data_IF_398573171720
#
_entry.id   IF_398573171720
#
_cell.length_a   1.000
_cell.length_b   1.000
_cell.length_c   1.000
_cell.angle_alpha   90.00
_cell.angle_beta   90.00
_cell.angle_gamma   90.00
#
_symmetry.space_group_name_H-M   'P 1'
#
loop_
_entity.id
_entity.type
_entity.pdbx_description
1 polymer ?
#
# COMPACT_ATOMS: atom_id res chain seq x y z
N UNK A 1 -9.80 14.41 15.84
CA UNK A 1 -8.88 15.11 14.41
C UNK A 1 -9.47 14.31 13.56
N UNK A 2 -9.47 15.13 12.44
CA UNK A 2 -10.22 14.11 10.53
C UNK A 2 -9.00 13.92 10.04
N UNK A 3 -7.81 14.11 10.77
CA UNK A 3 -6.22 13.37 10.03
C UNK A 3 -5.93 12.20 10.85
N UNK A 4 -6.27 11.97 12.08
CA UNK A 4 -6.11 10.91 12.97
C UNK A 4 -6.53 9.35 12.21
N UNK A 5 -5.90 8.63 12.64
CA UNK A 5 -6.11 7.25 12.27
C UNK A 5 -7.33 6.57 12.99
N UNK A 6 -7.55 6.86 14.26
CA UNK A 6 -8.44 6.40 15.38
C UNK A 6 -9.55 7.66 15.64
N UNK A 7 -9.75 8.36 14.16
CA UNK A 7 -10.84 9.09 14.05
C UNK A 7 -12.34 9.20 14.23
N UNK A 8 -12.72 9.26 15.57
CA UNK A 8 -14.42 8.85 15.31
C UNK A 8 -14.81 10.31 15.30
N UNK A 9 -16.08 10.52 14.44
CA UNK A 9 -16.83 11.38 13.89
C UNK A 9 -18.00 11.41 14.87
N UNK A 10 -18.31 10.38 15.66
CA UNK A 10 -19.12 10.58 16.61
C UNK A 10 -19.05 11.45 17.74
N UNK A 11 -17.21 11.35 18.19
CA UNK A 11 -16.62 11.71 19.53
C UNK A 11 -16.98 13.00 19.54
N UNK A 12 -17.44 13.62 21.05
CA UNK A 12 -17.74 14.92 20.80
C UNK A 12 -16.67 15.71 22.29
N UNK A 13 -15.68 14.88 22.05
CA UNK A 13 -14.55 15.46 23.35
C UNK A 13 -13.09 14.92 22.25
N UNK A 14 -12.21 15.50 22.35
CA UNK A 14 -10.77 14.81 22.43
C UNK A 14 -10.40 14.42 23.53
N UNK A 15 -9.91 13.12 23.93
CA UNK A 15 -9.63 12.87 24.85
C UNK A 15 -8.06 12.51 24.92
N UNK A 16 -7.14 12.85 23.77
CA UNK A 16 -5.83 13.28 24.04
C UNK A 16 -4.78 11.77 22.93
N UNK A 17 -5.98 10.95 22.76
CA UNK A 17 -5.51 9.85 21.90
C UNK A 17 -5.63 9.35 20.56
N UNK A 18 -5.11 10.41 19.33
CA UNK A 18 -5.45 10.70 18.43
C UNK A 18 -4.24 10.24 18.19
N UNK A 19 -3.82 8.99 17.07
CA UNK A 19 -3.42 8.56 16.54
C UNK A 19 -3.09 8.40 15.03
N UNK A 20 -1.66 9.10 14.90
CA UNK A 20 -1.52 9.62 13.40
C UNK A 20 0.02 8.83 13.09
N UNK A 21 0.43 7.56 13.78
CA UNK A 21 1.11 6.63 13.17
C UNK A 21 0.67 5.30 12.30
N UNK A 22 -0.24 5.00 12.68
CA UNK A 22 -0.86 3.27 12.60
C UNK A 22 -1.66 3.16 11.41
N UNK A 23 -1.77 4.07 10.44
CA UNK A 23 -2.23 4.12 9.10
C UNK A 23 -1.30 4.83 7.70
N UNK A 24 -1.98 4.59 6.82
CA UNK A 24 -1.40 4.84 5.52
C UNK A 24 -1.90 6.74 5.39
N UNK A 25 -1.19 7.25 5.33
CA UNK A 25 -1.04 8.89 4.66
C UNK A 25 -1.57 8.33 2.96
N UNK A 26 -3.02 8.67 2.18
CA UNK A 26 -3.01 8.82 1.07
C UNK A 26 -3.38 10.05 0.52
N UNK A 27 -2.99 9.94 -0.81
CA UNK A 27 -3.32 11.84 -1.63
C UNK A 27 -3.78 11.19 -2.78
N UNK A 28 -4.52 11.80 -3.35
CA UNK A 28 -5.16 11.75 -4.76
C UNK A 28 -4.88 13.21 -5.64
N UNK A 29 -4.88 13.54 -6.61
CA UNK A 29 -5.21 14.40 -7.35
C UNK A 29 -6.19 14.98 -8.06
N UNK A 30 -7.00 13.98 -8.05
CA UNK A 30 -8.54 13.74 -8.30
C UNK A 30 -9.71 13.52 -7.41
N UNK A 31 -10.31 14.61 -7.14
CA UNK A 31 -11.76 14.27 -6.19
C UNK A 31 -12.67 12.81 -6.59
N UNK A 32 -12.33 12.40 -5.68
CA UNK A 32 -14.26 11.05 -5.48
C UNK A 32 -13.23 9.78 -5.88
N UNK A 33 -11.65 10.15 -6.42
CA UNK A 33 -11.08 9.03 -6.73
C UNK A 33 -9.68 9.03 -6.13
N UNK A 34 -8.96 7.89 -5.61
CA UNK A 34 -7.49 8.24 -4.59
C UNK A 34 -7.19 6.25 -4.46
N UNK A 35 -6.32 5.58 -3.65
CA UNK A 35 -5.80 4.54 -2.95
C UNK A 35 -6.29 4.64 -1.84
N UNK A 36 -6.66 3.16 -1.04
CA UNK A 36 -6.52 2.61 0.11
C UNK A 36 -5.52 1.78 0.33
N UNK A 37 -4.88 1.59 1.69
CA UNK A 37 -4.15 0.83 1.79
C UNK A 37 -4.67 -0.07 3.06
N UNK A 38 -4.77 -1.53 2.87
CA UNK A 38 -4.95 -2.29 4.27
C UNK A 38 -4.20 -2.94 4.42
N UNK A 39 -4.01 -3.46 6.00
CA UNK A 39 -3.01 -4.86 7.05
C UNK A 39 -4.00 -5.49 6.77
N UNK A 40 -3.47 -6.47 5.86
CA UNK A 40 -4.13 -7.59 4.96
C UNK A 40 -3.89 -8.96 6.42
N UNK A 41 -2.11 -9.12 6.88
CA UNK A 41 -1.74 -10.09 7.64
C UNK A 41 -0.81 -9.44 8.49
N UNK A 42 -0.46 -9.69 9.42
CA UNK A 42 0.51 -9.06 10.37
C UNK A 42 1.55 -10.72 10.76
N UNK A 43 2.78 -10.84 10.59
CA UNK A 43 3.65 -12.23 10.59
C UNK A 43 2.77 -13.68 10.20
N UNK A 44 2.47 -13.20 8.81
CA UNK A 44 1.68 -14.42 8.04
C UNK A 44 2.79 -15.11 7.90
N UNK A 45 3.77 -14.33 7.10
CA UNK A 45 5.42 -14.69 7.38
C UNK A 45 6.42 -14.34 8.20
N UNK A 46 6.96 -14.81 8.95
CA UNK A 46 7.82 -13.88 10.55
C UNK A 46 8.15 -13.08 10.08
N UNK A 47 8.23 -11.78 10.88
CA UNK A 47 8.55 -10.28 10.60
C UNK A 47 8.36 -9.60 9.32
N UNK A 48 7.15 -10.22 8.85
CA UNK A 48 7.13 -9.84 7.66
C UNK A 48 5.17 -9.08 7.49
N UNK A 49 5.03 -7.84 7.16
CA UNK A 49 3.25 -7.45 7.14
C UNK A 49 3.20 -7.52 5.81
N UNK A 50 2.04 -7.97 5.61
CA UNK A 50 1.09 -8.18 4.08
C UNK A 50 0.18 -7.13 4.09
N UNK A 51 0.46 -6.06 3.20
CA UNK A 51 -0.94 -4.82 2.43
C UNK A 51 -1.28 -5.40 1.79
N UNK A 52 -2.29 -4.41 1.54
CA UNK A 52 -3.01 -4.73 0.08
C UNK A 52 -3.40 -3.24 -0.05
N UNK A 53 -3.32 -3.08 -1.32
CA UNK A 53 -3.46 -1.71 -2.19
C UNK A 53 -5.00 -1.43 -3.14
N UNK A 54 -5.68 -0.92 -3.03
CA UNK A 54 -6.86 -0.79 -3.90
C UNK A 54 -7.08 0.78 -4.35
N UNK A 55 -7.19 0.30 -5.32
CA UNK A 55 -8.00 2.02 -6.23
C UNK A 55 -9.95 2.36 -5.63
N UNK A 56 -9.75 3.76 -5.07
CA UNK A 56 -10.83 3.70 -4.55
C UNK A 56 -11.72 4.30 -5.78
N UNK A 57 -12.76 4.68 -5.77
CA UNK A 57 -13.49 4.96 -6.95
C UNK A 57 -15.05 5.70 -7.01
N UNK A 58 -15.45 6.69 -7.76
CA UNK A 58 -16.59 7.71 -6.94
C UNK A 58 -18.27 6.77 -7.21
N UNK A 59 -17.79 5.44 -8.42
CA UNK A 59 -19.00 4.97 -8.34
C UNK A 59 -18.93 3.18 -8.69
N UNK A 60 -19.52 2.45 -8.06
CA UNK A 60 -20.11 1.61 -7.88
C UNK A 60 -19.56 0.29 -9.51
N UNK A 61 -20.45 1.48 -10.25
CA UNK A 61 -20.43 1.16 -11.67
C UNK A 61 -18.87 1.42 -12.76
N UNK A 62 -17.42 2.10 -11.67
CA UNK A 62 -16.37 2.38 -12.42
C UNK A 62 -15.63 1.20 -12.84
N UNK A 63 -14.86 1.39 -13.37
CA UNK A 63 -13.51 0.11 -14.27
C UNK A 63 -12.42 1.02 -13.84
N UNK A 64 -11.98 0.21 -13.16
CA UNK A 64 -10.46 0.47 -13.22
C UNK A 64 -9.52 -0.34 -14.23
N UNK A 65 -8.76 0.11 -15.11
CA UNK A 65 -8.26 -0.68 -16.69
C UNK A 65 -6.85 -0.84 -16.26
N UNK A 66 -6.14 -0.11 -15.27
CA UNK A 66 -4.70 0.21 -15.66
C UNK A 66 -3.96 0.94 -14.44
N UNK A 67 -2.81 0.43 -14.12
CA UNK A 67 -1.94 0.94 -13.00
C UNK A 67 -0.67 1.33 -14.22
N UNK A 68 -0.48 2.55 -14.62
CA UNK A 68 0.69 2.94 -15.04
C UNK A 68 1.41 3.67 -14.60
N UNK A 69 2.91 4.10 -15.28
CA UNK A 69 4.14 5.15 -15.30
C UNK A 69 4.64 5.30 -15.94
N UNK A 70 5.06 6.20 -15.97
CA UNK A 70 6.13 7.31 -17.23
C UNK A 70 7.02 8.27 -16.49
N UNK A 71 8.20 8.71 -17.59
CA UNK A 71 8.19 9.91 -16.55
C UNK A 71 7.91 11.36 -16.19
N UNK A 72 6.73 11.45 -16.86
CA UNK A 72 5.99 12.79 -16.54
C UNK A 72 4.86 12.02 -14.97
N UNK A 73 4.55 10.91 -15.40
CA UNK A 73 4.11 10.36 -13.76
C UNK A 73 4.85 8.69 -13.69
N UNK A 74 5.39 9.12 -12.06
CA UNK A 74 6.36 7.84 -12.16
C UNK A 74 5.23 6.64 -11.65
N UNK A 75 5.65 5.75 -11.61
CA UNK A 75 4.65 4.63 -10.89
C UNK A 75 6.21 3.78 -9.94
N UNK A 76 5.78 4.35 -8.93
CA UNK A 76 6.54 3.22 -7.75
C UNK A 76 6.32 2.72 -6.86
N UNK A 77 6.36 1.34 -6.24
CA UNK A 77 6.09 0.93 -4.83
C UNK A 77 7.11 0.21 -4.27
N UNK A 78 7.52 0.79 -3.31
CA UNK A 78 8.62 0.85 -2.56
C UNK A 78 8.73 0.13 -1.25
N UNK A 79 9.77 -0.07 -0.64
CA UNK A 79 9.94 -0.66 0.98
C UNK A 79 11.11 -0.03 1.35
N UNK A 80 11.29 0.36 2.88
CA UNK A 80 12.61 0.48 3.52
C UNK A 80 13.12 -1.14 3.90
N UNK A 81 12.39 -1.93 3.41
CA UNK A 81 12.72 -3.73 3.64
C UNK A 81 13.41 -3.79 2.22
N UNK A 82 12.46 -5.36 2.28
CA UNK A 82 12.21 -6.24 1.11
C UNK A 82 10.84 -6.60 0.77
N UNK A 83 10.73 -6.77 -0.55
CA UNK A 83 9.10 -7.54 -0.55
C UNK A 83 9.83 -9.00 -0.75
N UNK A 84 8.83 -9.53 -0.11
CA UNK A 84 8.77 -11.27 0.28
C UNK A 84 8.21 -11.77 -1.53
N UNK A 85 8.76 -12.18 -1.64
CA UNK A 85 8.75 -13.79 -2.59
C UNK A 85 8.65 -15.34 -2.76
N UNK A 86 7.56 -15.91 -3.07
CA UNK A 86 7.21 -17.09 -2.95
C UNK A 86 8.30 -17.58 -3.64
N UNK A 87 8.61 -19.09 -3.65
CA UNK A 87 9.22 -19.07 -4.37
C UNK A 87 8.61 -20.65 -5.39
N UNK A 88 7.41 -20.52 -5.99
CA UNK A 88 6.12 -20.56 -6.69
C UNK A 88 5.09 -19.61 -6.76
N UNK A 89 5.77 -18.42 -6.54
CA UNK A 89 4.72 -16.83 -6.44
C UNK A 89 4.81 -16.43 -8.17
N UNK A 90 4.57 -15.49 -8.28
CA UNK A 90 5.10 -15.02 -9.82
C UNK A 90 4.03 -13.13 -9.44
N UNK A 91 4.69 -12.24 -10.38
CA UNK A 91 4.52 -11.36 -10.85
C UNK A 91 3.23 -10.27 -10.87
N UNK A 92 1.87 -11.63 -10.82
CA UNK A 92 0.38 -11.63 -10.80
C UNK A 92 0.56 -12.79 -9.97
N UNK A 93 -0.89 -13.12 -9.53
CA UNK A 93 -2.28 -13.68 -8.72
C UNK A 93 -2.47 -15.29 -9.43
N UNK A 94 -1.95 -15.23 -10.68
CA UNK A 94 -2.55 -15.89 -11.38
C UNK A 94 -1.83 -17.73 -11.41
N UNK A 95 -1.19 -17.92 -10.04
CA UNK A 95 -0.79 -19.05 -9.82
C UNK A 95 -1.60 -19.33 -8.44
N UNK A 96 -2.24 -18.67 -7.86
CA UNK A 96 -2.38 -18.51 -6.74
C UNK A 96 -3.95 -19.42 -6.91
N UNK A 97 -3.40 -20.35 -5.98
CA UNK A 97 -5.06 -21.46 -5.91
C UNK A 97 -5.14 -22.23 -4.91
N UNK A 98 -6.44 -22.20 -4.38
CA UNK A 98 -6.54 -23.24 -3.64
C UNK A 98 -6.12 -24.53 -3.30
N UNK A 99 -5.62 -25.36 -4.57
CA UNK A 99 -4.64 -26.32 -4.48
C UNK A 99 -3.33 -26.05 -4.42
N UNK A 100 -2.86 -25.13 -4.61
CA UNK A 100 -1.07 -24.30 -4.15
C UNK A 100 -0.99 -23.99 -3.22
N UNK A 101 -2.34 -23.39 -2.87
CA UNK A 101 -2.13 -23.07 -0.81
C UNK A 101 -2.26 -24.04 -0.05
N UNK A 102 -2.52 -24.85 -0.31
CA UNK A 102 -2.69 -26.16 0.36
C UNK A 102 -1.00 -27.19 0.37
N UNK A 103 -0.44 -27.07 -0.67
CA UNK A 103 0.76 -27.48 -0.46
C UNK A 103 2.34 -26.33 -0.35
N UNK A 104 1.84 -25.18 -0.22
CA UNK A 104 2.92 -23.75 -0.45
C UNK A 104 1.82 -22.76 0.14
N UNK A 105 1.27 -23.40 1.83
CA UNK A 105 0.71 -21.78 2.19
C UNK A 105 1.43 -20.52 2.43
N UNK A 106 2.77 -20.15 2.59
CA UNK A 106 3.14 -18.58 2.41
C UNK A 106 3.25 -18.34 0.95
N UNK A 107 2.40 -19.15 -0.68
CA UNK A 107 2.31 -18.35 -1.61
C UNK A 107 0.96 -17.52 -1.09
N UNK A 108 -0.08 -18.01 0.10
CA UNK A 108 -0.85 -16.63 0.39
C UNK A 108 -0.36 -15.11 0.74
N UNK A 109 0.84 -14.86 0.89
CA UNK A 109 1.10 -14.09 1.29
C UNK A 109 2.44 -13.46 0.44
N UNK A 110 2.58 -14.12 -1.04
CA UNK A 110 3.16 -13.69 -2.26
C UNK A 110 2.74 -12.28 -2.60
N UNK A 111 4.04 -11.28 -3.04
CA UNK A 111 4.03 -10.00 -3.51
C UNK A 111 3.70 -10.13 -4.63
N UNK A 112 2.65 -9.65 -5.18
CA UNK A 112 1.81 -9.75 -6.99
C UNK A 112 1.43 -8.36 -7.04
N UNK A 113 1.25 -7.58 -8.17
CA UNK A 113 0.45 -6.52 -8.96
C UNK A 113 -0.70 -7.70 -9.68
N UNK A 114 -1.78 -6.75 -9.47
CA UNK A 114 -3.43 -7.37 -10.02
C UNK A 114 -4.27 -5.94 -10.66
N UNK A 115 -5.23 -6.20 -11.26
CA UNK A 115 -6.40 -5.83 -11.23
C UNK A 115 -7.71 -6.58 -10.73
N UNK A 116 -8.13 -6.47 -9.54
CA UNK A 116 -9.24 -7.23 -9.09
C UNK A 116 -9.41 -8.28 -8.15
N UNK A 117 -8.54 -8.82 -8.73
CA UNK A 117 -8.32 -10.07 -7.98
C UNK A 117 -6.96 -10.89 -7.06
N UNK A 118 -7.28 -11.77 -6.10
CA UNK A 118 -6.29 -12.07 -5.24
C UNK A 118 -6.16 -13.38 -5.50
N UNK A 119 -6.16 -14.36 -6.60
CA UNK A 119 -6.26 -15.38 -7.02
C UNK A 119 -6.09 -15.28 -9.26
N UNK A 120 -6.34 -16.97 -9.36
CA UNK A 120 -5.74 -16.97 -10.50
C UNK A 120 -7.24 -16.40 -11.07
N UNK A 121 -7.22 -15.91 -12.14
CA UNK A 121 -8.78 -15.81 -12.76
C UNK A 121 -9.71 -16.66 -13.47
N UNK A 122 -10.90 -16.63 -12.95
CA UNK A 122 -11.94 -17.51 -13.49
C UNK A 122 -12.38 -17.15 -14.78
N UNK A 123 -12.06 -17.10 -16.27
CA UNK A 123 -12.69 -16.93 -17.42
C UNK A 123 -13.68 -17.40 -17.44
N UNK A 124 -14.29 -18.32 -17.00
CA UNK A 124 -15.92 -18.79 -16.61
C UNK A 124 -17.38 -16.97 -16.30
N UNK A 125 -16.38 -16.83 -15.79
CA UNK A 125 -16.80 -15.40 -15.05
C UNK A 125 -16.31 -14.37 -15.76
N UNK A 126 -15.76 -14.37 -16.31
CA UNK A 126 -15.74 -13.24 -17.64
C UNK A 126 -14.05 -12.11 -16.92
N UNK A 127 -13.68 -13.14 -15.69
CA UNK A 127 -12.47 -12.11 -15.25
C UNK A 127 -11.27 -12.57 -16.13
N UNK A 128 -9.69 -11.77 -16.14
CA UNK A 128 -9.04 -11.83 -16.46
C UNK A 128 -7.59 -11.57 -15.78
N UNK A 129 -6.52 -12.32 -15.98
CA UNK A 129 -5.19 -12.30 -14.82
C UNK A 129 -4.95 -11.12 -15.46
N UNK A 130 -4.33 -10.02 -14.46
CA UNK A 130 -3.63 -8.65 -15.16
C UNK A 130 -2.34 -9.56 -16.21
N UNK A 131 -2.35 -8.39 -16.95
CA UNK A 131 -1.19 -8.23 -18.09
C UNK A 131 -0.22 -7.28 -17.36
N UNK A 132 1.31 -7.59 -17.55
CA UNK A 132 2.16 -6.80 -17.75
C UNK A 132 2.62 -5.94 -18.65
N UNK A 133 3.10 -5.22 -18.71
CA UNK A 133 4.04 -4.06 -19.87
C UNK A 133 5.48 -3.20 -18.98
N UNK A 134 5.99 -3.57 -19.75
CA UNK A 134 7.66 -2.90 -19.39
C UNK A 134 8.31 -2.50 -20.83
N UNK A 135 8.58 -1.01 -21.00
CA UNK A 135 8.96 -0.26 -21.75
C UNK A 135 10.55 -0.54 -22.07
N UNK A 136 11.47 -1.18 -21.09
CA UNK A 136 12.79 -1.17 -21.22
C UNK A 136 13.17 -2.62 -20.56
N UNK A 137 14.53 -2.85 -20.85
CA UNK A 137 15.23 -3.79 -20.51
C UNK A 137 16.15 -3.71 -19.57
N UNK A 138 16.70 -4.38 -18.13
CA UNK A 138 15.32 -5.57 -17.67
C UNK A 138 14.29 -5.25 -17.36
N UNK A 139 13.16 -5.60 -17.42
CA UNK A 139 11.79 -5.35 -17.03
C UNK A 139 11.42 -5.44 -15.21
N UNK A 140 10.90 -4.39 -15.18
CA UNK A 140 10.83 -4.37 -13.91
C UNK A 140 10.44 -5.29 -13.36
N UNK A 141 9.46 -6.51 -13.67
CA UNK A 141 8.98 -7.73 -12.92
C UNK A 141 10.05 -8.52 -12.56
N UNK A 142 11.28 -8.30 -13.53
CA UNK A 142 12.61 -9.45 -13.13
C UNK A 142 12.92 -8.77 -11.43
N UNK A 143 13.20 -7.11 -11.52
CA UNK A 143 13.58 -7.29 -9.91
C UNK A 143 12.91 -6.93 -9.48
N UNK A 144 11.28 -6.87 -9.17
CA UNK A 144 10.11 -7.22 -8.23
C UNK A 144 9.79 -8.56 -7.86
N UNK A 145 9.99 -9.69 -8.82
CA UNK A 145 10.67 -11.09 -8.73
C UNK A 145 11.33 -11.41 -7.79
N UNK A 146 12.27 -10.54 -7.40
CA UNK A 146 13.68 -10.34 -6.61
C UNK A 146 13.67 -9.86 -5.11
N UNK A 147 12.40 -9.26 -5.40
CA UNK A 147 11.81 -9.04 -3.80
C UNK A 147 12.50 -7.19 -4.03
N UNK A 148 13.00 -6.85 -5.17
CA UNK A 148 13.19 -5.36 -5.16
C UNK A 148 11.65 -4.56 -5.60
N UNK A 149 12.20 -3.11 -5.41
CA UNK A 149 10.80 -1.77 -5.21
C UNK A 149 10.60 -2.01 -7.32
N UNK A 150 9.41 -1.88 -7.50
CA UNK A 150 8.87 -1.25 -8.40
C UNK A 150 8.99 -0.06 -8.81
N UNK A 151 9.62 0.19 -9.94
CA UNK A 151 10.28 1.95 -10.48
C UNK A 151 10.20 1.62 -11.72
N UNK A 152 9.14 2.14 -12.39
CA UNK A 152 8.64 2.95 -13.88
C UNK A 152 8.46 4.11 -14.05
N UNK A 153 10.03 5.27 -14.20
CA UNK A 153 9.77 6.45 -14.85
C UNK A 153 10.76 7.11 -16.19
N UNK A 154 10.58 5.84 -16.90
CA UNK A 154 11.02 5.80 -18.21
C UNK A 154 10.24 6.38 -19.32
N UNK A 155 10.84 7.15 -20.17
CA UNK A 155 10.12 8.15 -21.47
C UNK A 155 9.36 6.68 -22.13
N UNK A 156 9.35 5.44 -21.94
CA UNK A 156 8.44 4.17 -22.72
C UNK A 156 7.09 3.80 -21.67
N UNK A 157 7.52 4.10 -20.56
CA UNK A 157 6.07 3.75 -19.43
C UNK A 157 6.27 2.29 -19.22
N UNK A 158 5.41 1.48 -18.11
CA UNK A 158 4.93 0.79 -18.46
C UNK A 158 3.83 0.06 -17.31
N UNK A 159 3.60 -0.99 -16.68
CA UNK A 159 2.36 -0.96 -15.67
C UNK A 159 1.91 -2.53 -15.58
N UNK A 160 0.54 -2.47 -15.74
CA UNK A 160 -0.10 -3.41 -15.75
C UNK A 160 -1.76 -3.42 -15.90
N UNK A 161 -2.35 -3.93 -16.19
CA UNK A 161 -3.98 -3.99 -16.63
C UNK A 161 -4.88 -4.95 -17.16
N UNK A 162 -5.80 -4.56 -17.57
CA UNK A 162 -6.59 -5.59 -17.56
C UNK A 162 -7.78 -5.09 -18.66
N UNK A 163 -8.26 -5.91 -19.72
CA UNK A 163 -8.99 -5.18 -20.94
C UNK A 163 -10.49 -5.08 -20.45
N UNK A 164 -11.59 -3.98 -21.21
CA UNK A 164 -12.65 -3.70 -20.46
C UNK A 164 -13.41 -4.42 -20.52
N UNK A 165 -13.21 -5.51 -20.66
CA UNK A 165 -14.20 -6.85 -20.90
C UNK A 165 -13.89 -7.45 -19.48
N UNK A 166 -13.00 -7.20 -19.09
CA UNK A 166 -13.16 -8.02 -17.41
C UNK A 166 -14.16 -7.92 -16.69
N UNK A 167 -14.26 -8.76 -15.93
CA UNK A 167 -15.50 -8.75 -14.56
C UNK A 167 -14.74 -7.75 -13.43
N UNK A 168 -13.62 -8.08 -13.46
CA UNK A 168 -12.67 -7.93 -12.54
C UNK A 168 -12.31 -6.50 -12.18
N UNK A 169 -12.17 -6.24 -12.95
CA UNK A 169 -12.10 -4.23 -13.34
C UNK A 169 -13.24 -3.43 -12.48
N UNK A 170 -14.22 -3.81 -12.17
CA UNK A 170 -15.55 -3.03 -11.70
C UNK A 170 -15.43 -2.59 -10.64
N UNK A 171 -15.73 -2.06 -9.89
CA UNK A 171 -15.15 -1.47 -8.24
C UNK A 171 -16.56 -1.85 -7.70
N UNK A 172 -17.72 -2.30 -8.05
CA UNK A 172 -18.45 -3.09 -6.94
C UNK A 172 -19.19 -2.32 -6.12
N UNK A 173 -19.76 -2.37 -5.10
CA UNK A 173 -20.49 -2.13 -4.16
C UNK A 173 -20.00 -1.22 -2.78
N UNK A 174 -18.57 -1.75 -2.21
CA UNK A 174 -17.51 -0.80 -2.11
C UNK A 174 -16.78 0.13 -2.63
N UNK A 175 -17.00 0.33 -3.61
CA UNK A 175 -16.51 1.05 -4.39
C UNK A 175 -14.37 0.96 -4.56
N UNK A 176 -14.36 -0.02 -4.91
CA UNK A 176 -12.90 -0.51 -4.41
C UNK A 176 -11.99 -1.23 -5.80
N UNK A 177 -11.23 -1.96 -6.32
CA UNK A 177 -10.38 -2.51 -6.85
C UNK A 177 -9.30 -2.72 -6.79
N UNK A 178 -8.67 -3.93 -6.14
CA UNK A 178 -7.45 -4.58 -5.36
C UNK A 178 -6.58 -3.72 -6.79
N UNK A 179 -5.44 -3.50 -6.33
CA UNK A 179 -4.12 -3.38 -7.59
C UNK A 179 -3.12 -4.14 -6.63
N UNK A 180 -2.43 -4.95 -5.78
CA UNK A 180 -1.76 -5.15 -5.80
C UNK A 180 -1.97 -5.95 -3.94
N UNK A 181 -0.99 -6.92 -3.86
CA UNK A 181 -0.66 -7.30 -1.92
C UNK A 181 0.71 -7.38 -1.90
N UNK A 182 1.31 -6.47 -1.09
CA UNK A 182 2.79 -6.39 -1.23
C UNK A 182 3.11 -7.10 0.79
N UNK A 183 3.71 -7.63 0.29
CA UNK A 183 4.30 -8.32 1.67
C UNK A 183 5.75 -7.80 2.19
N UNK A 184 5.84 -6.91 3.54
CA UNK A 184 7.19 -6.68 3.28
C UNK A 184 7.72 -6.79 4.57
N UNK A 185 8.98 -6.50 5.14
CA UNK A 185 10.01 -6.42 6.70
C UNK A 185 10.34 -4.92 6.83
N UNK A 186 9.86 -4.04 6.05
CA UNK A 186 9.48 -2.89 6.30
C UNK A 186 8.69 -1.71 6.00
N UNK A 187 8.83 -0.36 5.69
CA UNK A 187 7.54 0.70 5.63
C UNK A 187 7.55 0.67 3.85
N UNK A 188 5.68 0.43 3.82
CA UNK A 188 5.38 0.61 2.47
C UNK A 188 4.85 1.70 1.80
N UNK A 189 5.41 2.14 1.13
CA UNK A 189 5.20 3.49 0.51
C UNK A 189 4.92 3.54 -1.20
N UNK A 190 4.12 3.89 -1.96
CA UNK A 190 4.39 4.18 -4.04
C UNK A 190 2.91 5.68 -3.66
N UNK A 191 3.11 5.99 -4.87
CA UNK A 191 3.24 6.70 -6.03
C UNK A 191 2.54 5.65 -7.21
N UNK A 192 0.74 5.64 -8.19
CA UNK A 192 0.23 5.51 -8.84
C UNK A 192 -0.35 6.00 -9.91
N UNK A 193 -0.07 6.35 -11.44
CA UNK A 193 -1.15 6.69 -11.89
C UNK A 193 -1.87 5.27 -12.53
N UNK A 194 -3.29 5.74 -12.04
CA UNK A 194 -4.55 4.49 -12.24
C UNK A 194 -5.68 5.35 -13.28
N UNK A 195 -5.73 4.60 -14.20
CA UNK A 195 -6.57 4.70 -15.17
C UNK A 195 -8.20 4.32 -14.92
N UNK A 196 -9.14 4.61 -15.42
CA UNK A 196 -10.55 4.30 -14.49
C UNK A 196 -11.45 4.81 -15.60
N UNK A 197 -12.56 4.03 -16.33
CA UNK A 197 -13.59 4.35 -16.98
C UNK A 197 -14.65 3.99 -15.96
N UNK A 198 -15.28 5.71 -16.01
CA UNK A 198 -16.51 6.05 -14.94
C UNK A 198 -17.68 5.68 -16.07
N UNK A 199 -18.30 4.51 -14.94
CA UNK A 199 -19.21 3.96 -15.16
C UNK A 199 -19.26 2.72 -16.18
N UNK A 200 -18.30 2.78 -16.17
CA UNK A 200 -17.64 1.43 -17.58
C UNK A 200 -17.31 2.02 -18.71
N UNK A 201 -17.64 3.27 -18.96
CA UNK A 201 -17.38 4.24 -19.98
C UNK A 201 -16.21 4.07 -20.49
N UNK A 202 -15.27 3.04 -21.78
CA UNK A 202 -14.17 3.45 -22.43
C UNK A 202 -14.00 4.86 -23.00
N UNK A 203 -15.09 5.23 -23.07
CA UNK A 203 -15.19 6.77 -24.27
C UNK A 203 -14.61 7.63 -22.73
N UNK A 204 -14.89 7.83 -21.68
CA UNK A 204 -14.65 8.59 -20.79
C UNK A 204 -13.15 7.92 -20.06
N UNK A 205 -11.90 8.10 -20.97
CA UNK A 205 -10.73 7.97 -19.66
C UNK A 205 -10.63 9.18 -18.71
N UNK A 206 -10.62 8.64 -17.93
CA UNK A 206 -9.85 9.28 -16.72
C UNK A 206 -8.59 8.54 -16.15
N UNK A 207 -7.43 9.39 -15.82
CA UNK A 207 -6.23 9.36 -15.08
C UNK A 207 -6.07 10.12 -14.15
N UNK A 208 -6.08 9.58 -12.81
CA UNK A 208 -5.43 10.14 -11.50
C UNK A 208 -4.02 9.74 -11.20
N UNK A 209 -3.32 10.03 -10.64
CA UNK A 209 -2.26 9.65 -9.54
C UNK A 209 -2.48 10.20 -8.25
N UNK A 210 -2.50 8.87 -7.58
CA UNK A 210 -2.39 8.65 -6.17
C UNK A 210 -1.06 8.26 -5.43
N UNK A 211 -0.89 8.57 -4.23
CA UNK A 211 -0.13 8.22 -3.72
C UNK A 211 0.06 8.15 -2.22
N UNK A 212 0.65 6.67 -1.83
CA UNK A 212 0.69 6.26 -0.39
C UNK A 212 2.19 6.21 0.80
N UNK A 213 1.85 6.12 1.87
CA UNK A 213 2.84 6.34 2.61
C UNK A 213 2.54 5.69 3.53
N UNK A 214 3.76 5.31 4.38
CA UNK A 214 3.49 5.62 6.18
C UNK A 214 4.07 7.27 6.53
N UNK A 215 3.46 7.29 7.58
CA UNK A 215 3.67 9.00 8.15
C UNK A 215 5.16 8.47 8.38
N UNK A 216 5.51 10.17 8.44
CA UNK A 216 7.20 9.69 9.49
C UNK A 216 7.10 10.03 10.66
N UNK A 217 7.06 9.27 11.44
CA UNK A 217 6.92 9.41 12.98
C UNK A 217 7.80 8.74 13.32
N UNK A 218 8.04 9.22 14.86
CA UNK A 218 9.63 9.45 15.61
C UNK A 218 9.26 10.90 16.47
N UNK A 219 10.42 10.83 17.29
CA UNK A 219 10.03 11.66 18.51
C UNK A 219 10.52 13.44 18.00
N UNK A 220 9.56 14.42 17.75
CA UNK A 220 9.30 15.82 17.75
C UNK A 220 9.65 16.65 18.50
N UNK A 221 10.30 15.98 19.71
CA UNK A 221 11.03 17.07 20.83
C UNK A 221 12.61 16.70 20.77
N UNK A 222 12.44 18.18 20.18
CA UNK A 222 14.14 18.78 20.11
C UNK A 222 14.95 18.51 21.41
N UNK A 223 14.47 18.43 22.55
CA UNK A 223 14.97 18.02 24.11
C UNK A 223 15.32 16.79 24.48
N UNK A 224 14.85 16.13 23.57
CA UNK A 224 15.24 14.73 23.52
C UNK A 224 16.51 14.05 23.33
N UNK A 225 16.81 12.88 23.70
CA UNK A 225 18.04 12.57 23.44
C UNK A 225 18.09 12.11 22.06
N UNK A 226 16.77 11.28 21.55
CA UNK A 226 16.43 11.04 20.36
C UNK A 226 15.87 11.34 19.39
N UNK A 227 15.73 12.53 18.89
CA UNK A 227 14.70 13.50 18.09
C UNK A 227 15.30 13.01 16.86
N UNK A 228 14.08 12.85 16.07
CA UNK A 228 13.73 12.61 15.20
C UNK A 228 13.54 13.97 13.87
N UNK A 229 13.94 14.48 13.28
CA UNK A 229 14.20 15.87 12.53
C UNK A 229 13.19 15.98 11.78
N UNK A 230 13.21 14.62 10.82
CA UNK A 230 12.12 14.19 9.56
C UNK A 230 10.53 14.12 9.99
N UNK A 231 10.55 13.15 11.41
CA UNK A 231 9.47 13.06 12.13
C UNK A 231 8.25 14.34 11.78
N UNK A 232 7.13 13.48 11.46
CA UNK A 232 6.24 14.94 11.36
C UNK A 232 4.61 14.75 12.41
N UNK A 233 5.13 13.64 12.86
CA UNK A 233 4.27 13.04 13.97
C UNK A 233 4.90 12.61 15.09
N UNK A 234 4.51 13.26 16.64
CA UNK A 234 4.95 12.16 17.83
C UNK A 234 4.89 10.70 17.69
N UNK A 235 5.47 9.56 17.70
CA UNK A 235 4.99 8.13 18.46
C UNK A 235 4.83 7.87 20.21
N UNK A 236 5.90 8.69 20.99
CA UNK A 236 5.87 8.86 21.69
C UNK A 236 7.26 8.12 22.32
N UNK A 237 7.78 7.83 21.29
CA UNK A 237 9.39 7.28 21.72
C UNK A 237 10.19 8.17 21.70
N UNK A 238 10.03 9.19 22.40
CA UNK A 238 10.85 10.54 22.93
C UNK A 238 11.93 9.79 24.12
N UNK A 239 13.42 10.04 24.21
CA UNK A 239 13.93 9.56 25.69
C UNK A 239 14.61 10.93 26.49
N UNK A 240 13.99 10.42 27.41
CA UNK A 240 14.46 11.42 28.44
C UNK A 240 15.60 11.47 29.49
N UNK A 241 16.95 12.13 29.79
CA UNK A 241 17.98 11.86 30.64
C UNK A 241 17.08 12.40 31.99
N UNK A 242 17.56 11.05 32.92
CA UNK A 242 17.33 11.43 34.27
C UNK A 242 17.34 10.52 35.19
N UNK A 243 17.15 10.95 36.91
CA UNK A 243 17.20 9.81 37.16
C UNK A 243 16.28 8.38 37.16
N UNK A 244 16.17 7.43 37.22
CA UNK A 244 15.15 6.02 37.15
C UNK A 244 15.10 5.72 38.68
N UNK A 245 15.82 5.77 39.41
CA UNK A 245 15.69 5.25 40.43
C UNK A 245 14.62 5.85 41.57
N UNK A 246 13.73 5.19 41.76
CA UNK A 246 12.17 5.88 42.60
C UNK A 246 12.52 6.02 44.31
N UNK A 247 13.91 5.35 44.79
CA UNK A 247 14.01 5.56 45.90
C UNK A 247 15.23 6.99 46.02
N UNK A 248 15.71 7.64 44.87
CA UNK A 248 16.70 8.56 44.73
C UNK A 248 16.25 9.56 45.09
N UNK A 249 16.40 10.89 46.06
CA UNK A 249 16.07 12.22 46.32
C UNK A 249 15.90 12.98 44.80
N UNK A 250 16.36 13.02 43.91
CA UNK A 250 16.91 13.76 42.30
C UNK A 250 15.87 12.54 41.64
N UNK A 251 14.96 11.73 41.74
CA UNK A 251 14.39 10.55 40.92
C UNK A 251 13.22 11.37 40.01
N UNK A 252 13.71 11.11 39.07
CA UNK A 252 12.15 12.02 37.47
C UNK A 252 11.79 11.24 36.83
N UNK A 253 10.26 11.22 37.13
CA UNK A 253 9.16 10.47 36.60
C UNK A 253 9.00 10.61 35.07
N UNK A 254 9.63 11.16 34.39
CA UNK A 254 9.82 11.49 33.32
C UNK A 254 10.96 10.85 32.26
N UNK A 255 11.89 10.39 33.36
CA UNK A 255 13.28 9.60 32.55
C UNK A 255 13.00 8.24 32.09
N UNK A 256 13.75 7.99 31.00
CA UNK A 256 13.77 6.73 30.10
C UNK A 256 14.77 6.20 30.90
N UNK A 257 16.19 6.89 30.68
CA UNK A 257 17.58 6.60 30.82
C UNK A 257 18.43 7.50 31.94
#
# INVERSE_FOLDING_TARGET
DASACNFDALATDNDGTCDYCSCFITTSDTEGYGVDVEVHAVDGVAGYTTYRVYATTASADDFVSAVTGFSGAPLEVQTTGTFFQSSIGGVTPSVVTDLLLGFVPDLAYDSWVTVGLDRKADSGMGEEDAATVSGVSPSWTVGFESGNDITINDGTGGGWYVLNSASNGIAGDDQRVLLGQFTTDGDLSGSMRIQVFPNGNSGMDLRYVASFGAPSCGCTDPDALNPDLDAAYDDGSCEYPGCTDSEADNYDAGADV
#
